data_IF_095956637854
#
_entry.id   IF_095956637854
#
_cell.length_a   1.000
_cell.length_b   1.000
_cell.length_c   1.000
_cell.angle_alpha   90.00
_cell.angle_beta   90.00
_cell.angle_gamma   90.00
#
_symmetry.space_group_name_H-M   'P 1'
#
loop_
_entity.id
_entity.type
_entity.pdbx_description
1 polymer ?
#
# COMPACT_ATOMS: atom_id res chain seq x y z
N UNK A 1 -32.01 13.42 -6.44
CA UNK A 1 -31.55 12.60 -7.78
C UNK A 1 -30.21 12.61 -7.77
N UNK A 2 -30.01 14.10 -8.01
CA UNK A 2 -28.34 14.29 -7.39
C UNK A 2 -27.41 14.10 -6.83
N UNK A 3 -27.64 14.45 -5.58
CA UNK A 3 -26.81 13.86 -4.13
C UNK A 3 -26.94 12.42 -4.17
N UNK A 4 -27.60 11.46 -4.60
CA UNK A 4 -27.50 9.86 -4.29
C UNK A 4 -26.44 9.78 -5.66
N UNK A 5 -26.72 10.01 -6.36
CA UNK A 5 -25.57 9.83 -7.47
C UNK A 5 -24.15 10.39 -7.04
N UNK A 6 -23.96 11.69 -7.12
CA UNK A 6 -22.62 12.10 -6.29
C UNK A 6 -22.10 11.50 -5.43
N UNK A 7 -23.21 10.67 -4.16
CA UNK A 7 -22.03 10.07 -2.89
C UNK A 7 -22.11 8.72 -3.55
N UNK A 8 -22.73 7.82 -4.58
CA UNK A 8 -22.47 6.94 -4.85
C UNK A 8 -21.17 6.64 -5.68
N UNK A 9 -20.74 7.76 -6.57
CA UNK A 9 -19.47 7.46 -6.69
C UNK A 9 -18.25 7.95 -6.04
N UNK A 10 -18.52 9.06 -5.07
CA UNK A 10 -17.62 9.62 -4.09
C UNK A 10 -17.43 8.35 -3.02
N UNK A 11 -18.08 7.37 -2.67
CA UNK A 11 -18.58 6.28 -1.63
C UNK A 11 -17.60 5.52 -2.47
N UNK A 12 -18.13 4.79 -3.97
CA UNK A 12 -17.27 4.06 -4.63
C UNK A 12 -15.59 4.27 -4.95
N UNK A 13 -15.32 5.08 -5.46
CA UNK A 13 -13.96 5.92 -5.04
C UNK A 13 -13.32 6.49 -4.37
N UNK A 14 -13.97 5.75 -2.94
CA UNK A 14 -13.11 6.14 -1.94
C UNK A 14 -12.68 7.71 -2.04
N UNK A 15 -13.56 8.74 -1.86
CA UNK A 15 -13.49 10.21 -2.52
C UNK A 15 -13.23 11.12 -0.67
N UNK A 16 -15.00 10.72 -0.04
CA UNK A 16 -14.90 11.04 1.26
C UNK A 16 -15.40 12.62 0.62
N UNK A 17 -16.13 13.22 -0.46
CA UNK A 17 -16.43 14.41 -0.14
C UNK A 17 -18.15 14.18 -0.09
N UNK A 18 -18.87 14.80 0.50
CA UNK A 18 -20.19 15.14 0.73
C UNK A 18 -20.62 16.21 0.15
N UNK A 19 -21.80 16.53 -0.39
CA UNK A 19 -22.23 17.87 -0.53
C UNK A 19 -23.47 18.34 0.44
N UNK A 20 -23.26 17.50 1.75
CA UNK A 20 -23.37 18.06 2.76
C UNK A 20 -22.60 18.64 3.72
N UNK A 21 -23.05 19.55 4.94
CA UNK A 21 -22.35 20.47 5.58
C UNK A 21 -21.61 19.30 6.82
N UNK A 22 -22.67 18.63 7.29
CA UNK A 22 -22.35 18.03 8.15
C UNK A 22 -22.14 16.45 8.13
N UNK A 23 -21.53 16.26 6.45
CA UNK A 23 -21.08 15.03 5.45
C UNK A 23 -22.08 13.81 5.74
N UNK A 24 -21.98 13.02 6.23
CA UNK A 24 -23.19 11.99 6.67
C UNK A 24 -24.29 11.80 8.25
N UNK A 25 -23.62 12.57 8.83
CA UNK A 25 -23.65 12.52 10.12
C UNK A 25 -25.04 12.56 10.12
N UNK A 26 -26.25 13.45 9.29
CA UNK A 26 -27.71 13.39 9.63
C UNK A 26 -28.21 12.49 8.81
N UNK A 27 -27.24 11.34 8.41
CA UNK A 27 -28.02 10.13 7.92
C UNK A 27 -27.58 9.08 9.15
N UNK A 28 -26.68 9.32 9.74
CA UNK A 28 -26.57 8.26 11.00
C UNK A 28 -27.76 7.07 11.07
N UNK A 29 -28.99 7.61 11.37
CA UNK A 29 -30.27 6.90 12.12
C UNK A 29 -30.68 5.81 10.70
N UNK A 30 -30.25 6.23 9.56
CA UNK A 30 -30.37 5.15 8.32
C UNK A 30 -29.34 3.93 8.14
N UNK A 31 -29.88 3.02 8.88
CA UNK A 31 -29.43 1.84 8.37
C UNK A 31 -29.07 1.36 6.83
N UNK A 32 -30.33 1.61 6.02
CA UNK A 32 -29.99 1.80 4.47
C UNK A 32 -28.90 1.97 3.93
N UNK A 33 -28.96 3.49 4.38
CA UNK A 33 -28.10 4.80 3.48
C UNK A 33 -26.74 3.93 4.57
N UNK A 34 -26.75 4.06 5.58
CA UNK A 34 -25.21 3.97 5.55
C UNK A 34 -24.82 2.00 5.15
N UNK A 35 -25.28 1.44 5.27
CA UNK A 35 -25.05 -0.05 4.48
C UNK A 35 -24.70 -0.08 2.98
N UNK A 36 -25.40 0.44 2.30
CA UNK A 36 -25.06 0.75 0.84
C UNK A 36 -23.64 1.68 0.87
N UNK A 37 -23.46 2.71 1.73
CA UNK A 37 -22.42 3.65 1.27
C UNK A 37 -21.01 2.58 1.75
N UNK A 38 -20.99 1.54 3.09
CA UNK A 38 -20.27 0.91 3.18
C UNK A 38 -19.90 -0.36 2.15
N UNK A 39 -21.02 -0.93 1.50
CA UNK A 39 -20.87 -1.77 0.40
C UNK A 39 -20.20 -1.20 -0.56
N UNK A 40 -20.15 0.13 -0.90
CA UNK A 40 -19.54 0.74 -2.03
C UNK A 40 -18.21 0.61 -1.22
N UNK A 41 -17.96 2.00 -0.93
CA UNK A 41 -17.03 2.16 -0.24
C UNK A 41 -15.68 0.26 -0.05
N UNK A 42 -16.66 -0.47 0.59
CA UNK A 42 -15.76 -2.13 0.09
C UNK A 42 -15.40 -2.51 -1.17
N UNK A 43 -16.32 -2.53 -2.22
CA UNK A 43 -16.38 -2.68 -3.13
C UNK A 43 -15.02 -1.98 -3.94
N UNK A 44 -15.31 -0.61 -4.21
CA UNK A 44 -14.26 0.48 -4.60
C UNK A 44 -12.72 -0.20 -3.87
N UNK A 45 -12.60 -0.35 -2.12
CA UNK A 45 -11.37 -0.50 -2.34
C UNK A 45 -10.67 -2.34 -2.24
N UNK A 46 -11.27 -2.90 -2.68
CA UNK A 46 -10.82 -3.84 -3.00
C UNK A 46 -10.08 -4.13 -4.30
N UNK A 47 -10.15 -3.42 -4.88
CA UNK A 47 -9.63 -2.97 -5.83
C UNK A 47 -9.84 -3.84 -7.68
N UNK A 48 -9.70 -3.33 -8.83
CA UNK A 48 -10.30 -4.15 -9.81
C UNK A 48 -10.02 -5.41 -10.32
N UNK A 49 -8.91 -5.98 -9.73
CA UNK A 49 -8.54 -7.40 -10.17
C UNK A 49 -9.71 -8.50 -9.22
N UNK A 50 -9.60 -7.67 -8.34
CA UNK A 50 -10.49 -9.12 -6.79
C UNK A 50 -11.77 -8.49 -7.75
N UNK A 51 -12.57 -7.55 -7.92
CA UNK A 51 -13.52 -7.10 -8.18
C UNK A 51 -14.41 -8.20 -9.35
N UNK A 52 -13.23 -8.32 -10.48
CA UNK A 52 -13.42 -9.05 -11.97
C UNK A 52 -13.41 -10.48 -11.17
N UNK A 53 -12.53 -11.08 -10.49
CA UNK A 53 -12.65 -12.36 -10.18
C UNK A 53 -13.36 -12.87 -9.77
N UNK A 54 -13.86 -11.82 -8.33
CA UNK A 54 -15.02 -12.25 -7.72
C UNK A 54 -16.92 -12.28 -8.87
N UNK A 55 -16.67 -11.29 -9.88
CA UNK A 55 -17.68 -11.27 -10.51
C UNK A 55 -17.84 -12.33 -11.55
N UNK A 56 -16.67 -12.71 -11.80
CA UNK A 56 -16.51 -14.32 -12.97
C UNK A 56 -16.75 -15.27 -12.07
N UNK A 57 -16.68 -15.71 -10.91
CA UNK A 57 -17.02 -16.74 -9.70
C UNK A 57 -17.85 -16.14 -9.70
N UNK A 58 -18.60 -15.57 -9.30
CA UNK A 58 -20.21 -15.64 -9.26
C UNK A 58 -21.02 -16.12 -9.96
N UNK A 59 -20.63 -15.15 -11.30
CA UNK A 59 -21.62 -15.58 -12.94
C UNK A 59 -21.47 -17.33 -13.14
N UNK A 60 -19.90 -17.57 -12.73
CA UNK A 60 -20.16 -19.14 -12.83
C UNK A 60 -20.57 -19.76 -12.17
N UNK A 61 -20.91 -19.56 -10.72
CA UNK A 61 -21.76 -20.40 -9.80
C UNK A 61 -23.22 -20.14 -10.06
N UNK A 62 -23.84 -19.05 -10.48
CA UNK A 62 -25.21 -19.18 -10.69
C UNK A 62 -25.45 -19.79 -12.29
N UNK A 63 -24.37 -19.96 -13.15
CA UNK A 63 -24.40 -20.67 -14.12
C UNK A 63 -24.36 -21.98 -13.68
N UNK A 64 -24.21 -22.92 -13.03
CA UNK A 64 -23.55 -24.17 -12.43
C UNK A 64 -22.48 -24.83 -13.05
N UNK A 65 -21.14 -23.95 -14.05
CA UNK A 65 -20.72 -24.48 -14.67
C UNK A 65 -19.24 -24.77 -13.81
N UNK A 66 -19.31 -24.80 -12.52
CA UNK A 66 -17.67 -24.92 -11.65
C UNK A 66 -18.18 -25.35 -10.75
N UNK A 67 -17.25 -26.64 -10.10
CA UNK A 67 -16.84 -27.12 -9.17
C UNK A 67 -17.25 -26.77 -7.57
N UNK A 68 -18.31 -26.41 -7.04
CA UNK A 68 -17.65 -25.90 -5.41
C UNK A 68 -16.87 -25.82 -4.58
N UNK A 69 -15.49 -25.90 -5.34
CA UNK A 69 -13.99 -25.70 -4.71
C UNK A 69 -13.57 -24.47 -4.03
N UNK A 70 -12.54 -24.60 -2.71
CA UNK A 70 -12.18 -23.71 -2.13
C UNK A 70 -10.62 -23.04 -3.06
N UNK A 71 -10.57 -23.84 -4.08
CA UNK A 71 -9.10 -23.36 -4.73
C UNK A 71 -9.32 -22.25 -5.51
N UNK A 72 -10.71 -22.16 -5.79
CA UNK A 72 -11.45 -21.45 -7.17
C UNK A 72 -10.09 -19.76 -7.48
N UNK A 73 -10.27 -18.77 -6.03
CA UNK A 73 -9.50 -18.02 -6.00
C UNK A 73 -8.06 -17.52 -6.64
N UNK A 74 -7.66 -16.64 -6.67
CA UNK A 74 -6.56 -16.45 -7.07
C UNK A 74 -5.54 -16.52 -5.57
N UNK A 75 -4.55 -16.32 -4.77
CA UNK A 75 -3.77 -16.21 -3.79
C UNK A 75 -4.10 -14.55 -3.43
N UNK A 76 -4.13 -13.60 -4.10
CA UNK A 76 -3.66 -12.18 -4.69
C UNK A 76 -4.83 -11.89 -3.70
N UNK A 77 -6.76 -12.55 -4.73
CA UNK A 77 -7.63 -12.26 -3.67
C UNK A 77 -8.07 -12.90 -2.55
N UNK A 78 -7.40 -13.98 -2.62
CA UNK A 78 -7.75 -14.69 -0.89
C UNK A 78 -7.59 -13.56 0.07
N UNK A 79 -6.01 -13.36 -0.44
CA UNK A 79 -5.18 -12.42 0.79
C UNK A 79 -5.82 -11.35 1.12
N UNK A 80 -6.21 -10.61 0.16
CA UNK A 80 -7.18 -8.91 0.25
C UNK A 80 -8.59 -9.35 0.95
N UNK A 81 -9.32 -10.31 0.36
CA UNK A 81 -10.16 -10.83 0.89
C UNK A 81 -9.93 -11.03 2.80
N UNK A 82 -9.21 -11.58 2.87
CA UNK A 82 -9.02 -11.81 4.81
C UNK A 82 -8.58 -10.71 5.30
N UNK A 83 -7.44 -10.00 4.73
CA UNK A 83 -7.03 -9.02 5.16
C UNK A 83 -8.12 -7.21 5.54
N UNK A 84 -8.62 -7.78 4.19
CA UNK A 84 -9.86 -6.57 4.44
C UNK A 84 -10.87 -7.20 5.39
N UNK A 85 -11.52 -8.53 5.39
CA UNK A 85 -12.48 -8.55 6.49
C UNK A 85 -11.85 -8.30 8.38
N UNK A 86 -10.61 -9.15 8.61
CA UNK A 86 -9.71 -8.22 9.61
C UNK A 86 -9.86 -7.17 9.86
N UNK A 87 -9.09 -6.57 8.99
CA UNK A 87 -9.47 -4.78 9.42
C UNK A 87 -10.58 -4.56 9.58
N UNK A 88 -11.70 -4.89 9.18
CA UNK A 88 -13.05 -4.16 9.55
C UNK A 88 -14.02 -4.62 10.82
N UNK A 89 -13.16 -5.67 11.21
CA UNK A 89 -13.95 -6.62 12.51
C UNK A 89 -12.90 -6.45 13.15
N UNK A 90 -11.72 -6.16 13.48
CA UNK A 90 -10.73 -5.32 14.53
C UNK A 90 -11.07 -4.02 14.48
N UNK A 91 -11.22 -3.42 13.96
CA UNK A 91 -11.69 -2.02 13.75
C UNK A 91 -12.78 -1.55 14.42
N UNK A 92 -13.95 -2.34 14.09
CA UNK A 92 -15.35 -2.67 14.75
C UNK A 92 -15.12 -2.85 15.94
N UNK A 93 -14.54 -4.03 16.75
CA UNK A 93 -14.41 -4.59 17.71
C UNK A 93 -13.86 -3.33 18.91
N UNK A 94 -12.43 -2.76 18.20
CA UNK A 94 -11.71 -1.81 18.82
C UNK A 94 -12.91 -0.64 18.91
N UNK A 95 -13.23 -0.04 18.29
CA UNK A 95 -13.54 0.85 18.54
C UNK A 95 -14.96 0.50 19.67
N UNK A 96 -15.84 -0.72 19.55
CA UNK A 96 -16.81 -1.06 20.54
C UNK A 96 -15.99 -1.33 21.95
N UNK A 97 -15.08 -1.59 22.15
CA UNK A 97 -14.14 -1.52 23.68
C UNK A 97 -13.78 -0.18 23.86
N UNK A 98 -13.01 0.55 22.78
CA UNK A 98 -12.65 1.83 23.30
C UNK A 98 -13.55 3.14 23.51
N UNK A 99 -14.64 3.06 23.10
CA UNK A 99 -16.17 3.66 23.16
C UNK A 99 -16.11 4.66 22.00
N UNK A 100 -17.59 5.15 21.49
CA UNK A 100 -18.03 6.05 20.70
C UNK A 100 -18.55 7.11 21.24
N UNK A 101 -18.55 8.32 21.04
CA UNK A 101 -18.74 9.21 21.76
C UNK A 101 -20.42 9.33 22.15
N UNK A 102 -20.50 9.61 23.12
CA UNK A 102 -21.81 9.07 24.37
C UNK A 102 -23.35 9.45 23.37
N UNK A 103 -23.21 9.96 22.36
CA UNK A 103 -24.64 10.86 21.98
C UNK A 103 -25.48 9.28 21.60
N UNK A 104 -25.15 7.81 21.37
CA UNK A 104 -25.43 6.62 21.10
C UNK A 104 -26.08 5.81 22.16
N UNK A 105 -27.87 5.61 21.96
CA UNK A 105 -28.36 5.08 23.51
C UNK A 105 -28.38 3.79 23.09
N UNK A 106 -28.40 3.46 22.01
CA UNK A 106 -28.59 2.27 21.74
C UNK A 106 -27.58 1.31 21.30
N UNK A 107 -28.13 0.19 21.40
CA UNK A 107 -26.56 -0.85 21.44
C UNK A 107 -26.91 -1.10 19.54
N UNK A 108 -27.68 -1.28 19.20
CA UNK A 108 -28.16 -1.16 17.10
C UNK A 108 -27.03 -0.10 16.99
N UNK A 109 -27.38 1.00 17.11
CA UNK A 109 -26.51 2.33 16.36
C UNK A 109 -25.09 2.32 16.77
N UNK A 110 -24.46 1.68 18.29
CA UNK A 110 -23.43 1.64 18.72
C UNK A 110 -22.52 1.19 17.46
N UNK A 111 -23.34 -0.37 17.46
CA UNK A 111 -22.77 -1.78 15.92
C UNK A 111 -22.36 -0.37 14.93
N UNK A 112 -23.45 0.16 14.53
CA UNK A 112 -23.73 0.43 13.39
C UNK A 112 -23.07 1.21 13.05
N UNK A 113 -22.62 2.43 13.76
CA UNK A 113 -21.41 3.00 14.02
C UNK A 113 -19.67 3.10 13.99
N UNK A 114 -19.72 2.16 14.89
CA UNK A 114 -18.60 1.16 15.06
C UNK A 114 -18.20 0.75 13.64
N UNK A 115 -19.20 0.00 12.92
CA UNK A 115 -18.84 -0.88 11.63
C UNK A 115 -18.52 0.02 10.26
N UNK A 116 -19.56 1.33 10.58
CA UNK A 116 -19.53 1.72 9.77
C UNK A 116 -18.00 3.10 9.54
N UNK A 117 -17.61 3.60 11.05
CA UNK A 117 -16.14 4.08 10.95
C UNK A 117 -14.81 3.44 10.92
N UNK A 118 -15.49 2.54 10.94
CA UNK A 118 -14.14 1.11 10.63
C UNK A 118 -13.85 0.75 9.52
N UNK A 119 -15.14 1.20 8.07
CA UNK A 119 -15.34 1.09 7.14
C UNK A 119 -14.78 2.20 6.41
N UNK A 120 -14.90 3.38 7.02
CA UNK A 120 -14.56 4.69 6.31
C UNK A 120 -13.41 5.25 6.57
N UNK A 121 -12.59 4.76 7.45
CA UNK A 121 -11.54 4.68 8.19
C UNK A 121 -10.34 4.35 6.71
N UNK A 122 -10.79 3.56 6.39
CA UNK A 122 -10.04 2.47 5.21
C UNK A 122 -10.30 3.63 3.43
N UNK A 123 -9.98 4.66 3.90
CA UNK A 123 -9.81 5.80 2.46
C UNK A 123 -11.13 6.40 2.28
N UNK A 124 -12.00 6.32 2.74
CA UNK A 124 -13.20 6.77 2.58
C UNK A 124 -13.72 7.96 2.66
N UNK A 125 -13.60 8.52 4.46
CA UNK A 125 -13.44 9.94 4.99
C UNK A 125 -15.07 10.70 5.24
N UNK A 126 -15.62 9.34 5.02
CA UNK A 126 -17.03 10.14 5.90
C UNK A 126 -17.54 9.95 7.03
N UNK A 127 -18.14 10.73 7.72
CA UNK A 127 -18.42 10.88 9.10
C UNK A 127 -19.89 10.50 9.44
N UNK A 128 -20.09 9.87 10.00
CA UNK A 128 -21.45 9.53 11.09
C UNK A 128 -21.62 9.81 12.38
N UNK A 129 -20.03 9.88 12.89
CA UNK A 129 -19.55 10.41 14.57
C UNK A 129 -19.18 11.67 14.45
N UNK A 130 -19.23 12.62 15.19
CA UNK A 130 -18.43 14.16 15.61
C UNK A 130 -16.77 13.01 15.50
N UNK A 131 -15.46 13.10 14.75
CA UNK A 131 -14.53 12.61 14.78
C UNK A 131 -13.93 13.97 15.77
N UNK A 132 -13.99 14.80 15.82
CA UNK A 132 -13.59 15.99 16.55
C UNK A 132 -13.84 15.43 18.37
N UNK A 133 -14.49 14.97 18.84
CA UNK A 133 -15.20 14.48 20.15
C UNK A 133 -14.53 13.03 20.54
N UNK A 134 -14.24 12.23 19.91
CA UNK A 134 -14.24 11.05 19.71
C UNK A 134 -12.66 10.59 21.03
N UNK A 135 -13.52 9.66 21.69
CA UNK A 135 -12.07 9.37 22.78
C UNK A 135 -10.49 9.00 21.85
N UNK A 136 -9.94 9.61 22.66
CA UNK A 136 -8.17 9.38 22.45
C UNK A 136 -7.76 8.47 21.86
N UNK A 137 -8.28 7.41 22.73
CA UNK A 137 -7.63 6.04 22.38
C UNK A 137 -8.45 5.14 21.44
N UNK A 138 -9.79 5.76 20.67
CA UNK A 138 -10.18 5.33 19.32
C UNK A 138 -9.86 6.25 18.38
N UNK A 139 -9.61 7.60 18.30
CA UNK A 139 -8.66 8.14 17.39
C UNK A 139 -7.58 7.83 16.62
N UNK A 140 -6.33 7.48 18.13
CA UNK A 140 -5.18 6.48 17.89
C UNK A 140 -5.47 5.60 17.26
N UNK A 141 -6.38 4.30 17.01
CA UNK A 141 -6.88 3.43 16.71
C UNK A 141 -7.53 3.71 15.17
N UNK A 142 -8.27 4.57 14.87
CA UNK A 142 -8.51 5.24 13.58
C UNK A 142 -7.30 5.47 13.04
N UNK A 143 -6.40 6.52 13.53
CA UNK A 143 -5.17 6.71 12.96
C UNK A 143 -4.08 5.50 12.43
N UNK A 144 -4.15 4.79 13.06
CA UNK A 144 -3.71 3.30 13.15
C UNK A 144 -4.22 2.74 11.82
N UNK A 145 -5.57 2.32 11.84
CA UNK A 145 -6.17 1.92 10.25
C UNK A 145 -6.34 2.90 9.40
N UNK A 146 -6.15 3.87 9.46
CA UNK A 146 -5.88 5.18 8.36
C UNK A 146 -4.81 4.76 7.75
N UNK A 147 -3.75 4.10 8.09
CA UNK A 147 -2.53 4.07 7.98
C UNK A 147 -2.31 3.08 6.72
N UNK A 148 -3.15 2.07 7.11
CA UNK A 148 -3.40 1.06 6.36
C UNK A 148 -4.63 1.18 4.73
N UNK A 149 -4.17 1.98 4.31
CA UNK A 149 -5.59 2.10 3.32
C UNK A 149 -6.08 0.70 2.49
N UNK A 150 -6.50 0.92 0.99
CA UNK A 150 -7.26 0.12 0.56
C UNK A 150 -6.26 -0.93 -0.13
N UNK A 151 -6.90 -2.04 -1.28
CA UNK A 151 -5.91 -3.22 -1.82
C UNK A 151 -5.55 -2.74 -3.45
N UNK A 152 -4.22 -3.17 -3.83
CA UNK A 152 -3.65 -3.01 -4.87
C UNK A 152 -4.75 -2.88 -6.10
N UNK A 153 -4.94 -1.81 -6.78
CA UNK A 153 -5.32 -1.95 -8.30
C UNK A 153 -6.97 -1.18 -7.67
N UNK A 154 -7.05 -0.46 -6.73
CA UNK A 154 -8.05 0.52 -5.78
C UNK A 154 -8.20 1.82 -5.88
N UNK A 155 -9.18 2.92 -5.77
CA UNK A 155 -9.00 4.15 -5.61
C UNK A 155 -8.47 4.41 -4.18
N UNK A 156 -8.04 3.47 -3.39
CA UNK A 156 -7.85 4.39 -1.71
C UNK A 156 -6.27 4.29 -1.78
N UNK A 157 -5.99 5.49 -1.03
CA UNK A 157 -4.15 5.77 -1.04
C UNK A 157 -3.93 4.56 0.13
N UNK A 158 -2.44 5.28 0.71
CA UNK A 158 -1.79 4.84 2.14
C UNK A 158 -1.13 3.59 1.31
N UNK A 159 -0.79 3.06 2.60
CA UNK A 159 -0.12 1.35 2.73
C UNK A 159 -0.93 0.44 2.17
N UNK A 160 -0.74 -0.31 1.28
CA UNK A 160 -2.02 -1.33 0.74
C UNK A 160 -1.77 -2.37 1.95
N UNK A 161 -3.19 -3.10 1.65
CA UNK A 161 -3.75 -4.24 2.70
C UNK A 161 -2.14 -5.29 2.30
N UNK A 162 -2.04 -5.62 0.98
CA UNK A 162 -1.43 -6.49 0.58
C UNK A 162 0.29 -6.38 1.03
N UNK A 163 0.32 -5.06 1.27
CA UNK A 163 1.81 -4.62 1.81
C UNK A 163 1.81 -5.04 3.33
N UNK A 164 0.99 -5.23 4.03
CA UNK A 164 0.64 -5.28 5.59
C UNK A 164 0.61 -6.78 5.57
N UNK A 165 0.02 -7.48 4.96
CA UNK A 165 0.27 -9.03 4.47
C UNK A 165 1.30 -9.31 4.58
N UNK A 166 2.22 -9.13 3.52
CA UNK A 166 3.64 -9.19 3.52
C UNK A 166 4.36 -8.88 4.94
N UNK A 167 4.34 -7.78 5.32
CA UNK A 167 5.19 -7.41 6.37
C UNK A 167 4.54 -8.65 7.54
N UNK A 168 3.92 -8.82 8.16
CA UNK A 168 3.10 -9.56 8.71
C UNK A 168 3.49 -11.17 8.51
N UNK A 169 3.35 -11.95 6.85
CA UNK A 169 3.92 -12.86 7.36
C UNK A 169 5.68 -12.92 7.11
N UNK A 170 6.19 -12.06 7.10
CA UNK A 170 7.68 -12.08 7.30
C UNK A 170 8.22 -11.84 8.63
N UNK A 171 7.57 -10.90 9.46
CA UNK A 171 7.72 -10.76 10.81
C UNK A 171 7.63 -12.71 10.85
N UNK A 172 6.16 -12.95 11.35
CA UNK A 172 6.44 -14.09 11.27
C UNK A 172 7.47 -15.69 10.84
N UNK A 173 7.61 -15.40 9.84
CA UNK A 173 8.73 -16.41 8.92
C UNK A 173 9.82 -16.18 10.58
N UNK A 174 10.07 -14.80 9.90
CA UNK A 174 11.70 -14.30 10.75
C UNK A 174 11.76 -14.79 12.38
N UNK A 175 10.57 -14.67 12.70
CA UNK A 175 10.16 -15.19 14.63
C UNK A 175 10.51 -16.89 14.52
N UNK A 176 10.06 -17.49 13.43
CA UNK A 176 10.21 -19.37 13.18
C UNK A 176 11.68 -19.38 12.89
N UNK A 177 12.46 -18.74 12.37
CA UNK A 177 13.90 -18.84 11.89
C UNK A 177 13.76 -19.30 10.23
N UNK A 178 12.65 -19.03 9.57
CA UNK A 178 12.04 -19.33 8.36
C UNK A 178 12.72 -18.76 7.52
N UNK A 179 13.85 -18.88 6.73
CA UNK A 179 14.28 -18.33 5.37
C UNK A 179 13.33 -17.52 4.02
N UNK A 180 12.37 -18.59 4.18
CA UNK A 180 11.30 -18.22 2.86
C UNK A 180 9.90 -17.64 3.64
N UNK A 181 9.52 -16.81 3.11
CA UNK A 181 7.99 -15.96 3.49
C UNK A 181 6.86 -16.91 2.69
N UNK A 182 6.40 -17.69 3.51
CA UNK A 182 4.79 -18.74 2.50
C UNK A 182 3.82 -17.97 3.17
N UNK A 183 3.08 -17.96 2.39
CA UNK A 183 1.17 -16.96 2.32
C UNK A 183 0.38 -18.08 1.19
N UNK A 184 -0.57 -18.56 1.92
CA UNK A 184 -1.62 -19.85 1.43
C UNK A 184 -0.58 -20.76 0.77
N UNK A 185 0.10 -21.37 1.61
CA UNK A 185 1.03 -22.16 0.63
C UNK A 185 1.75 -21.83 -0.19
N UNK A 186 2.34 -20.44 -0.55
CA UNK A 186 3.14 -19.88 -1.82
C UNK A 186 4.23 -19.48 -1.27
N UNK A 187 5.16 -19.24 -1.95
CA UNK A 187 6.16 -18.86 -1.29
C UNK A 187 6.33 -17.30 -2.21
N UNK A 188 6.30 -15.88 -1.12
CA UNK A 188 6.73 -14.95 -1.66
C UNK A 188 8.00 -14.55 -2.37
N UNK A 189 8.12 -14.20 -3.64
CA UNK A 189 9.64 -13.58 -4.15
C UNK A 189 9.92 -12.70 -3.18
N UNK A 190 11.36 -12.72 -3.18
CA UNK A 190 12.11 -12.20 -2.38
C UNK A 190 12.00 -10.23 -2.92
N UNK A 191 12.40 -10.25 -3.97
CA UNK A 191 11.80 -8.54 -5.09
C UNK A 191 10.89 -8.05 -4.33
N UNK A 192 9.71 -8.91 -4.67
CA UNK A 192 8.72 -8.48 -4.02
C UNK A 192 8.48 -7.73 -2.29
N UNK A 193 9.41 -8.48 -1.29
CA UNK A 193 9.32 -8.43 0.09
C UNK A 193 10.45 -7.22 0.24
N UNK A 194 11.33 -7.43 -0.24
CA UNK A 194 12.25 -6.03 -0.53
C UNK A 194 11.36 -4.62 -1.30
N UNK A 195 10.54 -5.03 -1.81
CA UNK A 195 9.68 -3.42 -2.59
C UNK A 195 8.83 -3.29 -1.07
N UNK A 196 8.11 -4.01 -0.90
CA UNK A 196 7.40 -3.63 0.21
C UNK A 196 8.06 -3.20 1.56
N UNK A 197 8.82 -3.70 2.09
CA UNK A 197 9.96 -2.84 2.88
C UNK A 197 10.14 -1.27 2.61
N UNK A 198 10.60 -1.48 1.68
CA UNK A 198 10.95 0.37 1.45
C UNK A 198 9.96 1.07 1.29
N UNK A 199 9.27 0.18 0.76
CA UNK A 199 7.36 1.49 0.64
C UNK A 199 7.03 1.57 2.08
N UNK A 200 7.23 0.76 2.95
CA UNK A 200 6.72 1.08 4.06
C UNK A 200 7.80 1.84 4.81
N UNK A 201 9.40 1.63 4.60
CA UNK A 201 9.97 2.94 5.68
C UNK A 201 10.01 4.10 5.22
N UNK A 202 9.57 4.00 3.83
CA UNK A 202 9.35 5.31 3.24
C UNK A 202 8.35 6.52 3.50
N UNK A 203 7.03 5.67 3.49
CA UNK A 203 5.83 5.93 4.13
C UNK A 203 6.00 6.50 5.52
N UNK A 204 6.82 5.65 6.61
CA UNK A 204 6.88 5.64 7.93
C UNK A 204 7.56 7.31 8.21
N UNK A 205 8.73 6.94 7.40
CA UNK A 205 9.98 8.33 7.44
C UNK A 205 9.31 9.48 6.73
N UNK A 206 8.12 9.44 5.41
CA UNK A 206 7.71 10.67 5.38
C UNK A 206 6.84 11.42 6.37
N UNK A 207 5.31 10.36 6.75
CA UNK A 207 4.84 10.77 7.64
C UNK A 207 5.33 11.39 9.26
N UNK A 208 6.50 10.49 9.82
CA UNK A 208 7.65 11.60 10.73
C UNK A 208 8.03 12.83 10.03
N UNK A 209 8.47 13.39 8.58
CA UNK A 209 8.53 14.26 8.57
C UNK A 209 7.64 15.48 8.60
N UNK A 210 6.32 14.83 8.26
CA UNK A 210 5.13 15.86 8.16
C UNK A 210 4.34 15.99 8.91
N UNK A 211 4.86 14.94 10.37
CA UNK A 211 4.39 15.27 11.87
C UNK A 211 5.36 16.81 12.67
N UNK A 212 6.74 16.27 12.50
CA UNK A 212 7.33 17.49 12.70
C UNK A 212 7.48 18.55 12.35
N UNK A 213 7.06 18.80 10.70
CA UNK A 213 6.44 20.16 9.99
C UNK A 213 5.41 20.56 10.63
N UNK A 214 4.27 20.21 10.48
CA UNK A 214 2.77 20.38 10.68
C UNK A 214 2.81 20.85 12.42
N UNK A 215 3.60 19.94 13.63
CA UNK A 215 3.88 20.17 14.53
C UNK A 215 4.50 21.83 14.53
N UNK A 216 5.69 21.99 13.91
CA UNK A 216 6.27 23.38 14.32
C UNK A 216 5.49 24.39 13.30
N UNK A 217 4.66 24.21 12.28
CA UNK A 217 3.99 25.52 11.38
C UNK A 217 2.54 25.75 12.40
N UNK A 218 2.00 24.49 12.88
CA UNK A 218 0.97 24.95 13.71
C UNK A 218 0.92 25.20 15.52
N UNK A 219 2.14 25.44 15.88
CA UNK A 219 2.20 25.26 17.09
C UNK A 219 2.07 26.78 17.82
N UNK A 220 0.75 26.82 18.71
CA UNK A 220 0.25 27.58 19.82
C UNK A 220 -1.02 28.10 19.43
N UNK A 221 -1.64 27.25 18.09
CA UNK A 221 -2.88 27.36 17.60
C UNK A 221 -4.19 26.19 18.70
N UNK A 222 -5.05 27.02 18.90
CA UNK A 222 -6.10 26.42 19.89
C UNK A 222 -7.08 25.38 18.65
N UNK A 223 -6.78 23.74 19.43
CA UNK A 223 -7.03 22.38 19.06
C UNK A 223 -6.14 21.82 18.23
N UNK A 224 -4.89 22.54 18.39
CA UNK A 224 -3.60 22.29 17.17
C UNK A 224 -3.21 21.16 18.43
N UNK A 225 -3.68 19.95 19.03
CA UNK A 225 -2.82 18.80 19.68
C UNK A 225 -2.15 18.11 19.08
N UNK A 226 -1.13 17.63 19.85
CA UNK A 226 -0.24 16.50 19.06
C UNK A 226 -1.11 15.45 18.58
N UNK A 227 -2.46 15.03 18.91
CA UNK A 227 -3.01 13.79 17.96
C UNK A 227 -3.90 14.66 16.83
N UNK A 228 -4.09 15.47 16.83
CA UNK A 228 -5.07 16.01 15.90
C UNK A 228 -4.11 16.21 14.37
N UNK A 229 -2.98 17.06 15.28
CA UNK A 229 -1.97 16.99 13.63
C UNK A 229 -1.30 15.49 13.27
N UNK A 230 -1.10 14.65 14.47
CA UNK A 230 -1.08 12.93 14.19
C UNK A 230 -2.05 12.46 12.85
N UNK A 231 -3.26 12.65 13.45
CA UNK A 231 -4.43 11.99 12.50
C UNK A 231 -4.25 13.17 11.66
N UNK A 232 -4.46 14.30 11.18
CA UNK A 232 -4.64 14.90 9.79
C UNK A 232 -3.16 14.37 9.10
N UNK A 233 -2.24 14.63 9.82
CA UNK A 233 -0.94 13.91 8.46
C UNK A 233 -0.93 12.68 8.50
N UNK A 234 -1.60 11.17 8.93
CA UNK A 234 -1.89 10.11 8.60
C UNK A 234 -3.17 10.05 7.45
N UNK A 235 -4.45 10.56 7.80
CA UNK A 235 -5.65 10.98 7.15
C UNK A 235 -5.51 11.41 5.54
N UNK A 236 -4.56 12.47 5.60
CA UNK A 236 -3.45 13.36 4.35
C UNK A 236 -2.78 12.14 3.83
N UNK A 237 -2.17 11.03 4.40
CA UNK A 237 -1.37 10.31 3.52
C UNK A 237 -2.01 9.42 3.16
N UNK A 238 -3.16 8.61 4.25
CA UNK A 238 -3.93 7.44 3.71
C UNK A 238 -5.24 7.90 2.56
N UNK A 239 -4.78 9.58 2.48
CA UNK A 239 -5.81 10.06 1.39
C UNK A 239 -7.53 9.67 2.04
N UNK A 240 -7.64 9.30 3.39
CA UNK A 240 -9.27 9.18 4.66
C UNK A 240 -9.92 9.95 4.10
N UNK A 241 -9.05 12.04 4.13
CA UNK A 241 -10.06 12.66 4.21
C UNK A 241 -11.26 12.74 5.49
N UNK A 242 -10.92 12.12 6.65
CA UNK A 242 -11.32 12.17 8.03
C UNK A 242 -10.40 13.51 8.85
N UNK A 243 -11.20 14.60 9.38
CA UNK A 243 -10.58 14.88 10.40
C UNK A 243 -10.85 15.40 11.89
N UNK A 244 -9.91 15.91 12.60
CA UNK A 244 -10.66 16.31 14.30
C UNK A 244 -11.17 17.34 14.04
N UNK A 245 -11.15 18.19 12.62
CA UNK A 245 -11.06 20.01 12.65
C UNK A 245 -10.07 21.39 12.35
N UNK A 246 -9.07 20.15 12.17
CA UNK A 246 -7.61 20.66 12.37
C UNK A 246 -7.89 21.64 10.32
N UNK A 247 -8.01 21.01 9.84
CA UNK A 247 -7.93 21.01 8.34
C UNK A 247 -8.28 22.46 7.74
N UNK A 248 -9.43 23.05 8.65
CA UNK A 248 -9.77 24.63 7.85
C UNK A 248 -8.86 25.53 8.88
N UNK A 249 -8.67 25.14 9.65
CA UNK A 249 -7.48 25.68 10.85
C UNK A 249 -6.27 26.18 10.02
N UNK A 250 -5.79 24.74 9.53
CA UNK A 250 -4.02 24.80 8.83
C UNK A 250 -3.98 26.76 8.45
N UNK A 251 -2.58 26.10 8.76
CA UNK A 251 -1.42 27.62 8.18
C UNK A 251 -1.35 27.21 6.56
N UNK A 252 -0.85 28.45 5.79
CA UNK A 252 -0.58 28.49 4.30
C UNK A 252 0.20 26.66 4.29
N UNK A 253 1.59 27.41 4.63
CA UNK A 253 2.49 26.20 4.69
C UNK A 253 1.63 24.73 5.06
N UNK A 254 1.55 24.07 6.41
CA UNK A 254 0.39 23.43 6.50
C UNK A 254 -0.28 22.66 5.34
N UNK A 255 -1.24 23.57 4.83
CA UNK A 255 -2.35 23.33 4.05
C UNK A 255 -1.78 22.59 2.55
N UNK A 256 -0.37 23.53 2.39
CA UNK A 256 0.85 22.92 0.79
C UNK A 256 1.37 21.38 1.55
N UNK A 257 2.07 21.33 2.77
CA UNK A 257 2.24 20.25 3.28
C UNK A 257 0.92 19.47 2.94
N UNK A 258 0.46 19.57 3.48
CA UNK A 258 -0.92 18.27 3.51
C UNK A 258 -1.24 17.99 2.01
N UNK A 259 -1.58 19.06 1.19
CA UNK A 259 -1.39 18.75 -0.18
C UNK A 259 -0.24 17.96 -0.84
N UNK A 260 0.49 18.07 -0.72
CA UNK A 260 1.53 17.41 -1.09
C UNK A 260 1.65 15.82 -0.60
N UNK A 261 1.33 15.70 0.67
CA UNK A 261 0.72 14.24 1.52
C UNK A 261 -0.09 13.56 1.07
N UNK A 262 -1.09 14.23 0.53
CA UNK A 262 -2.32 13.70 -0.30
C UNK A 262 -1.73 12.69 -1.64
N UNK A 263 -1.19 14.11 -2.03
CA UNK A 263 -0.49 13.64 -3.50
C UNK A 263 0.34 12.25 -3.59
N UNK A 264 1.54 12.53 -2.47
CA UNK A 264 2.65 10.64 -2.22
C UNK A 264 1.46 10.06 -1.81
N UNK A 265 0.94 10.33 -0.90
CA UNK A 265 -0.10 8.83 -0.15
C UNK A 265 -1.22 8.40 -1.25
N UNK A 266 -1.56 9.08 -2.79
CA UNK A 266 -2.58 8.31 -3.61
C UNK A 266 -1.22 7.99 -4.53
N UNK A 267 -0.55 8.03 -4.87
CA UNK A 267 0.67 8.01 -5.78
C UNK A 267 1.41 6.56 -5.41
N UNK A 268 1.83 6.75 -4.07
CA UNK A 268 2.63 5.47 -3.38
C UNK A 268 3.85 6.39 -3.39
N UNK A 269 4.59 6.40 -2.36
CA UNK A 269 6.12 7.34 -2.68
C UNK A 269 6.96 6.89 -2.82
N UNK A 270 7.23 5.11 -3.36
CA UNK A 270 8.15 4.50 -4.30
C UNK A 270 8.06 4.72 -5.49
N UNK A 271 7.01 4.76 -6.41
CA UNK A 271 6.49 5.64 -7.60
C UNK A 271 6.92 6.65 -7.85
N UNK A 272 6.85 7.71 -6.88
CA UNK A 272 7.10 9.24 -6.52
C UNK A 272 8.89 9.04 -6.83
N UNK A 273 9.49 8.23 -5.99
CA UNK A 273 11.18 8.18 -5.76
C UNK A 273 11.44 7.80 -7.47
N UNK A 274 10.76 6.49 -8.11
CA UNK A 274 11.50 6.36 -8.87
C UNK A 274 10.92 7.09 -10.12
N UNK A 275 10.25 8.19 -9.83
CA UNK A 275 9.78 8.76 -11.24
C UNK A 275 10.42 9.83 -11.31
N UNK A 276 11.25 10.30 -10.13
CA UNK A 276 11.99 11.57 -9.67
C UNK A 276 13.54 11.06 -9.81
N UNK A 277 14.18 9.82 -9.78
CA UNK A 277 15.21 9.43 -9.26
C UNK A 277 15.49 8.74 -11.02
N UNK A 278 17.29 9.28 -10.91
CA UNK A 278 17.34 8.47 -12.13
C UNK A 278 17.58 6.71 -11.96
N UNK A 279 17.64 6.12 -12.61
CA UNK A 279 17.87 4.16 -12.41
C UNK A 279 19.05 4.05 -12.59
N UNK A 280 20.25 4.34 -11.36
CA UNK A 280 21.53 4.55 -11.88
C UNK A 280 21.78 2.61 -11.30
N UNK A 281 22.18 1.87 -12.85
CA UNK A 281 22.60 0.49 -12.93
C UNK A 281 24.33 0.50 -12.56
N UNK A 282 24.70 0.16 -11.39
CA UNK A 282 26.00 -0.27 -11.42
C UNK A 282 26.28 -1.68 -12.25
N UNK A 283 27.19 -1.66 -12.53
CA UNK A 283 27.88 -2.73 -13.67
C UNK A 283 28.95 -3.65 -13.14
N UNK A 284 29.41 -2.87 -11.52
CA UNK A 284 30.17 -3.08 -10.68
C UNK A 284 29.91 -3.92 -9.43
N UNK A 285 29.89 -4.84 -9.06
CA UNK A 285 29.65 -5.56 -7.52
C UNK A 285 30.80 -5.24 -7.32
N UNK A 286 30.85 -4.92 -5.57
CA UNK A 286 31.59 -4.42 -4.54
C UNK A 286 31.58 -5.38 -3.79
N UNK A 287 32.81 -5.94 -3.27
CA UNK A 287 32.99 -6.80 -2.08
C UNK A 287 32.37 -6.74 -0.75
N UNK A 288 31.83 -8.01 -0.55
CA UNK A 288 30.86 -8.14 1.06
C UNK A 288 31.60 -7.46 2.40
N UNK A 289 30.94 -6.28 2.90
CA UNK A 289 31.64 -5.59 3.98
C UNK A 289 30.64 -6.13 4.72
N UNK A 290 31.13 -7.10 6.33
CA UNK A 290 30.58 -7.42 7.27
C UNK A 290 30.07 -5.94 8.27
N UNK A 291 29.08 -5.25 8.17
CA UNK A 291 29.08 -4.70 9.43
C UNK A 291 28.09 -4.98 10.67
N UNK A 292 28.38 -4.68 11.97
CA UNK A 292 27.61 -5.37 12.81
C UNK A 292 26.26 -4.31 12.94
N UNK A 293 25.61 -5.20 12.87
CA UNK A 293 24.01 -4.74 13.77
C UNK A 293 23.84 -5.68 14.63
N UNK A 294 23.79 -4.65 15.84
CA UNK A 294 23.47 -4.82 17.06
C UNK A 294 24.05 -6.22 17.52
N UNK A 295 24.02 -6.64 18.58
CA UNK A 295 24.30 -8.14 18.90
C UNK A 295 23.69 -9.17 18.92
N UNK A 296 23.67 -9.35 17.49
CA UNK A 296 23.45 -11.06 16.87
C UNK A 296 24.29 -11.73 16.93
N UNK A 297 23.46 -12.75 17.84
CA UNK A 297 24.41 -13.90 18.26
C UNK A 297 24.83 -14.64 16.90
N UNK A 298 25.47 -13.81 15.97
CA UNK A 298 26.72 -14.77 15.01
C UNK A 298 28.05 -14.63 15.56
N UNK A 299 27.91 -16.35 16.11
CA UNK A 299 29.34 -16.79 16.59
C UNK A 299 30.33 -16.18 14.91
N UNK A 300 31.31 -15.41 16.02
CA UNK A 300 31.88 -15.23 14.72
C UNK A 300 33.12 -15.76 14.25
N UNK A 301 33.66 -17.59 14.64
CA UNK A 301 34.10 -18.33 14.63
C UNK A 301 33.46 -19.59 13.44
N UNK A 302 32.12 -19.74 13.09
CA UNK A 302 31.85 -20.67 12.89
C UNK A 302 31.79 -20.63 10.95
N UNK A 303 32.58 -20.05 10.67
CA UNK A 303 33.09 -19.69 8.96
C UNK A 303 34.75 -19.87 8.86
N UNK A 304 35.02 -21.16 9.22
CA UNK A 304 36.48 -21.82 8.41
C UNK A 304 36.07 -20.96 6.80
N UNK A 305 37.70 -20.81 6.89
CA UNK A 305 38.19 -20.37 5.82
C UNK A 305 38.40 -21.56 4.91
N UNK A 306 38.10 -21.99 3.97
CA UNK A 306 39.13 -22.42 2.92
C UNK A 306 39.73 -21.37 2.27
N UNK A 307 40.80 -22.23 2.02
CA UNK A 307 42.60 -21.14 1.86
C UNK A 307 42.12 -20.58 0.73
N UNK A 308 42.44 -19.45 1.06
CA UNK A 308 43.29 -18.56 0.19
C UNK A 308 43.94 -19.27 -1.41
N UNK A 309 42.93 -19.42 -2.57
CA UNK A 309 42.98 -19.56 -3.76
C UNK A 309 43.21 -18.39 -4.43
N UNK A 310 44.30 -18.11 -5.20
CA UNK A 310 44.68 -17.12 -6.13
C UNK A 310 43.68 -17.13 -7.25
N UNK A 311 42.58 -16.22 -7.40
CA UNK A 311 41.91 -16.35 -8.52
C UNK A 311 43.01 -16.09 -9.77
N UNK A 312 44.03 -17.12 -10.45
CA UNK A 312 44.33 -16.63 -11.83
C UNK A 312 43.12 -15.68 -12.81
N UNK A 313 43.77 -15.30 -13.29
CA UNK A 313 42.40 -14.36 -14.17
C UNK A 313 42.94 -15.29 -15.14
N UNK A 314 42.00 -16.17 -15.36
CA UNK A 314 42.06 -16.94 -16.98
C UNK A 314 41.08 -16.07 -18.32
N UNK A 315 41.31 -15.49 -18.84
CA UNK A 315 40.66 -15.02 -20.14
C UNK A 315 40.18 -16.21 -20.86
N UNK A 316 39.13 -16.30 -20.77
CA UNK A 316 38.42 -17.49 -21.67
C UNK A 316 37.41 -16.72 -22.93
N UNK A 317 37.50 -16.82 -23.55
CA UNK A 317 36.49 -16.52 -24.20
C UNK A 317 35.08 -17.06 -24.20
N UNK A 318 34.13 -16.43 -24.87
CA UNK A 318 32.70 -16.76 -24.46
C UNK A 318 32.37 -17.09 -26.01
N UNK A 319 31.74 -18.58 -25.86
CA UNK A 319 31.49 -19.12 -26.89
C UNK A 319 29.28 -18.91 -26.34
N UNK A 320 28.96 -18.35 -27.17
CA UNK A 320 27.42 -18.25 -27.41
C UNK A 320 27.03 -18.97 -28.35
N UNK A 321 25.83 -19.87 -28.01
CA UNK A 321 25.05 -20.72 -29.06
C UNK A 321 23.93 -20.24 -29.68
N UNK A 322 23.45 -21.04 -30.95
CA UNK A 322 22.57 -20.90 -32.20
C UNK A 322 22.96 -20.04 -33.02
N UNK A 323 22.14 -20.66 -34.41
CA UNK A 323 21.78 -19.87 -35.29
C UNK A 323 22.30 -18.88 -36.36
N UNK A 324 22.46 -20.25 -37.03
CA UNK A 324 22.87 -19.67 -38.86
C UNK A 324 21.74 -18.98 -39.52
N UNK A 325 21.86 -18.09 -40.05
CA UNK A 325 21.20 -17.33 -41.26
C UNK A 325 22.28 -17.05 -42.28
N UNK A 326 22.13 -17.05 -44.13
CA UNK A 326 23.69 -16.68 -44.16
C UNK A 326 23.11 -15.63 -44.97
N UNK A 327 24.01 -14.49 -45.18
CA UNK A 327 23.45 -13.12 -46.44
C UNK A 327 24.79 -12.49 -46.33
N UNK A 328 24.95 -12.06 -45.36
CA UNK A 328 26.17 -10.61 -45.42
C UNK A 328 27.86 -11.29 -45.68
N UNK A 329 28.48 -12.46 -46.59
CA UNK A 329 29.76 -12.78 -46.65
C UNK A 329 29.70 -12.40 -47.51
N UNK A 330 28.90 -12.85 -48.76
CA UNK A 330 29.01 -12.51 -50.15
C UNK A 330 29.65 -11.16 -50.45
N UNK A 331 29.07 -10.12 -49.73
CA UNK A 331 29.46 -8.51 -50.19
C UNK A 331 30.87 -8.14 -49.60
N UNK A 332 31.97 -9.02 -49.03
CA UNK A 332 32.77 -8.55 -48.65
C UNK A 332 33.90 -9.42 -48.97
N UNK A 333 33.27 -10.02 -49.89
CA UNK A 333 34.72 -10.80 -50.74
C UNK A 333 34.73 -10.01 -52.14
N UNK A 334 33.58 -9.52 -52.38
CA UNK A 334 33.94 -8.85 -54.23
C UNK A 334 34.54 -7.63 -54.04
N UNK A 335 34.45 -6.98 -52.61
CA UNK A 335 35.29 -5.39 -52.30
C UNK A 335 36.91 -5.75 -52.38
N UNK A 336 37.42 -7.10 -51.77
CA UNK A 336 38.95 -7.45 -52.04
C UNK A 336 39.12 -7.74 -53.11
N UNK A 337 38.49 -8.43 -53.87
CA UNK A 337 38.93 -8.85 -55.38
C UNK A 337 38.73 -7.49 -56.26
N UNK A 338 38.16 -6.26 -56.71
CA UNK A 338 38.22 -5.22 -57.10
C UNK A 338 39.30 -4.59 -56.74
N UNK A 339 40.01 -4.62 -55.38
CA UNK A 339 40.88 -3.61 -54.89
C UNK A 339 42.66 -3.98 -55.71
N UNK A 340 42.70 -5.44 -56.14
CA UNK A 340 43.81 -6.01 -56.45
C UNK A 340 43.96 -5.94 -57.63
N UNK A 341 42.80 -6.06 -58.61
CA UNK A 341 42.61 -5.42 -59.95
C UNK A 341 43.24 -4.54 -60.63
N UNK A 342 42.89 -3.20 -59.89
CA UNK A 342 43.27 -1.86 -60.26
C UNK A 342 44.71 -1.67 -59.95
N UNK A 343 45.80 -2.31 -59.17
CA UNK A 343 47.40 -2.17 -58.86
C UNK A 343 47.53 -2.63 -60.59
N UNK A 344 47.44 -3.13 -61.14
CA UNK A 344 48.33 -3.85 -62.79
C UNK A 344 47.64 -3.13 -63.66
N UNK A 345 47.02 -2.34 -64.05
CA UNK A 345 47.92 -1.66 -65.03
C UNK A 345 48.10 -0.27 -64.88
#
# INVERSE_FOLDING_TARGET
MFSAFFHSISAFCNAGFSIYKDNLLGFRDSPVILTTVMCLIVLGGLGHMVLSELLHHGKNRLSGSVPAGPRSLSTHTRVVLRMTLALIILGCLGLLILGLPSSESTWGMKLSSALFQSVSSRTAGFNTVDIGVMPLSSLLLLTLLMFIGGSPGSCAGGIKTTGLAITLAEFKARLKGEDQVVMLDRRVPKPILDRTMVLIRMSILWNLLGLLLLLYTETGRPGAGFHDVLFEQISAFGTVGLSTGLTDKLTVIGRLWITATMFVGRLGPLTLAIGVLPAIHSRVKYPEGRIMIGRTRENPLSSSSPGFRLYQVSMAPRRTPSGVIPGVVLLLRDITRLRRKARKI
#
